data_IF_398306560919
#
_entry.id   IF_398306560919
#
_cell.length_a   1.000
_cell.length_b   1.000
_cell.length_c   1.000
_cell.angle_alpha   90.00
_cell.angle_beta   90.00
_cell.angle_gamma   90.00
#
_symmetry.space_group_name_H-M   'P 1'
#
loop_
_entity.id
_entity.type
_entity.pdbx_description
1 polymer ?
#
# COMPACT_ATOMS: atom_id res chain seq x y z
N UNK A 1 -19.43 -13.76 58.69
CA UNK A 1 -21.07 -13.43 58.30
C UNK A 1 -21.64 -12.85 57.18
N UNK A 2 -22.18 -13.35 56.10
CA UNK A 2 -22.35 -12.55 54.53
C UNK A 2 -23.99 -12.06 54.73
N UNK A 3 -24.00 -11.35 53.73
CA UNK A 3 -25.12 -11.45 53.28
C UNK A 3 -25.48 -11.06 51.83
N UNK A 4 -25.34 -11.88 51.00
CA UNK A 4 -26.19 -11.80 49.71
C UNK A 4 -27.62 -10.70 48.91
N UNK A 5 -27.07 -10.18 48.07
CA UNK A 5 -28.82 -9.51 47.45
C UNK A 5 -28.12 -9.85 46.05
N UNK A 6 -29.17 -10.32 45.61
CA UNK A 6 -29.79 -10.18 44.43
C UNK A 6 -30.58 -9.08 43.89
N UNK A 7 -30.14 -8.48 42.47
CA UNK A 7 -30.31 -8.80 41.00
C UNK A 7 -31.52 -8.19 40.58
N UNK A 8 -31.60 -7.68 39.62
CA UNK A 8 -32.74 -7.54 39.04
C UNK A 8 -32.08 -7.27 37.41
N UNK A 9 -32.72 -7.81 36.08
CA UNK A 9 -31.80 -8.04 34.74
C UNK A 9 -33.38 -7.15 34.30
N UNK A 10 -33.08 -6.32 33.39
CA UNK A 10 -33.86 -6.19 32.43
C UNK A 10 -33.91 -6.12 31.12
N UNK A 11 -34.67 -6.80 30.32
CA UNK A 11 -35.00 -7.55 29.33
C UNK A 11 -36.00 -6.88 28.62
N UNK A 12 -35.50 -5.96 27.15
CA UNK A 12 -36.61 -5.40 26.54
C UNK A 12 -36.62 -5.68 24.79
N UNK A 13 -37.75 -6.39 24.94
CA UNK A 13 -38.03 -6.86 23.55
C UNK A 13 -37.94 -5.74 22.11
N UNK A 14 -37.29 -6.77 20.91
CA UNK A 14 -37.49 -6.51 19.90
C UNK A 14 -39.10 -6.55 19.32
N UNK A 15 -39.42 -5.48 18.33
CA UNK A 15 -40.39 -6.33 17.44
C UNK A 15 -39.95 -6.17 15.81
N UNK A 16 -40.30 -7.72 14.87
CA UNK A 16 -40.21 -7.45 14.04
C UNK A 16 -41.25 -7.07 13.27
N UNK A 17 -41.60 -6.21 11.85
CA UNK A 17 -42.86 -6.09 11.08
C UNK A 17 -41.93 -5.27 9.60
N UNK A 18 -42.48 -6.06 8.44
CA UNK A 18 -42.96 -6.35 7.72
C UNK A 18 -43.67 -5.95 6.49
N UNK A 19 -43.00 -6.30 5.14
CA UNK A 19 -44.08 -5.93 3.26
C UNK A 19 -44.86 -5.40 3.17
N UNK A 20 -44.34 -5.34 2.07
CA UNK A 20 -45.13 -5.34 0.88
C UNK A 20 -43.98 -4.64 -0.51
N UNK A 21 -44.11 -5.44 -1.73
CA UNK A 21 -44.77 -5.81 -2.24
C UNK A 21 -45.52 -4.90 -3.90
N UNK A 22 -45.07 -5.22 -4.66
CA UNK A 22 -45.46 -4.64 -6.21
C UNK A 22 -44.73 -4.41 -7.21
N UNK A 23 -43.47 -4.88 -8.29
CA UNK A 23 -44.40 -5.40 -9.56
C UNK A 23 -44.71 -4.78 -10.53
N UNK A 24 -43.92 -4.28 -11.87
CA UNK A 24 -44.66 -4.69 -12.88
C UNK A 24 -44.71 -2.90 -13.55
N UNK A 25 -44.23 -2.96 -14.63
CA UNK A 25 -44.47 -2.92 -16.05
C UNK A 25 -43.28 -2.38 -16.59
N UNK A 26 -42.92 -3.15 -17.79
CA UNK A 26 -42.86 -2.95 -19.75
C UNK A 26 -42.39 -1.77 -20.37
N UNK A 27 -41.98 -1.98 -21.34
CA UNK A 27 -42.10 -1.22 -22.64
C UNK A 27 -40.27 -1.72 -23.60
N UNK A 28 -40.66 -2.12 -24.67
CA UNK A 28 -40.76 -2.25 -25.81
C UNK A 28 -39.52 -1.96 -26.96
N UNK A 29 -39.05 -2.78 -27.34
CA UNK A 29 -38.51 -2.49 -29.11
C UNK A 29 -39.38 -2.03 -29.98
N UNK A 30 -38.76 -1.20 -31.22
CA UNK A 30 -38.66 -1.82 -32.22
C UNK A 30 -37.87 -1.66 -33.04
N UNK A 31 -37.54 -1.88 -35.05
CA UNK A 31 -36.21 -2.20 -35.37
C UNK A 31 -36.40 -1.29 -36.90
N UNK A 32 -35.33 -1.22 -37.31
CA UNK A 32 -35.07 -1.45 -38.75
C UNK A 32 -33.75 -0.70 -39.06
N UNK A 33 -32.59 -0.97 -40.16
CA UNK A 33 -32.88 -1.69 -41.23
C UNK A 33 -32.32 -0.27 -41.87
N UNK A 34 -31.14 -0.49 -43.38
CA UNK A 34 -31.13 -1.31 -43.86
C UNK A 34 -29.71 -0.97 -45.27
N UNK A 35 -29.32 -1.13 -45.95
CA UNK A 35 -28.56 -1.60 -47.28
C UNK A 35 -28.04 -0.36 -47.78
N UNK A 36 -26.95 -1.08 -47.77
CA UNK A 36 -26.15 -0.92 -49.78
C UNK A 36 -25.55 0.50 -50.26
N UNK A 37 -24.57 -0.12 -51.36
CA UNK A 37 -23.74 0.96 -52.29
C UNK A 37 -22.49 1.34 -52.06
N UNK A 38 -21.31 1.08 -52.47
CA UNK A 38 -20.58 0.14 -53.30
C UNK A 38 -20.51 1.03 -54.80
N UNK A 39 -19.26 1.54 -54.50
CA UNK A 39 -18.54 1.95 -55.75
C UNK A 39 -17.14 1.60 -56.04
N UNK A 40 -16.69 1.80 -57.15
CA UNK A 40 -15.40 1.22 -57.60
C UNK A 40 -14.46 2.03 -57.92
N UNK A 41 -13.34 1.14 -57.86
CA UNK A 41 -11.75 1.28 -58.29
C UNK A 41 -11.31 2.78 -59.00
N UNK A 42 -10.32 3.19 -58.91
CA UNK A 42 -8.75 3.39 -60.35
C UNK A 42 -7.63 3.32 -59.10
N UNK A 43 -6.65 1.97 -59.45
CA UNK A 43 -5.51 2.08 -60.55
C UNK A 43 -4.69 3.59 -60.54
N UNK A 44 -3.20 3.87 -60.93
CA UNK A 44 -2.68 2.94 -60.62
C UNK A 44 -1.06 4.08 -60.01
N UNK A 45 0.12 3.03 -60.14
CA UNK A 45 1.72 3.52 -60.21
C UNK A 45 2.37 3.25 -59.04
N UNK A 46 3.06 1.91 -58.83
CA UNK A 46 3.86 1.55 -59.47
C UNK A 46 5.29 2.46 -59.21
N UNK A 47 6.48 2.16 -58.20
CA UNK A 47 7.13 2.27 -57.89
C UNK A 47 8.20 1.62 -57.39
N UNK A 48 8.98 0.28 -57.97
CA UNK A 48 9.62 -0.18 -57.75
C UNK A 48 11.09 -0.06 -57.19
N UNK A 49 11.67 0.23 -55.84
CA UNK A 49 13.43 0.12 -55.90
C UNK A 49 13.41 -0.64 -54.98
N UNK A 50 14.38 -1.76 -54.81
CA UNK A 50 15.65 -1.93 -54.58
C UNK A 50 15.04 -2.73 -52.70
N UNK A 51 15.06 -4.10 -52.83
CA UNK A 51 15.30 -5.04 -51.81
C UNK A 51 16.67 -4.70 -51.73
N UNK A 52 17.31 -5.31 -50.67
CA UNK A 52 18.66 -5.28 -50.28
C UNK A 52 19.29 -4.02 -49.66
N UNK A 53 20.11 -4.39 -48.87
CA UNK A 53 21.43 -3.34 -48.56
C UNK A 53 21.20 -2.42 -47.04
N UNK A 54 20.83 -2.45 -46.04
CA UNK A 54 21.70 -2.66 -44.85
C UNK A 54 20.65 -3.19 -43.51
N UNK A 55 21.82 -3.75 -43.22
CA UNK A 55 21.84 -4.48 -41.82
C UNK A 55 23.30 -3.84 -41.31
N UNK A 56 22.41 -2.75 -40.23
CA UNK A 56 24.02 -2.38 -38.99
C UNK A 56 23.06 -1.26 -38.61
N UNK A 57 22.02 -0.70 -37.81
CA UNK A 57 22.28 -0.04 -35.86
C UNK A 57 21.37 -1.17 -35.14
N UNK A 58 21.75 -2.32 -34.77
CA UNK A 58 21.00 -2.57 -33.71
C UNK A 58 21.81 -2.45 -32.56
N UNK A 59 21.30 -1.97 -31.28
CA UNK A 59 21.68 -1.33 -30.23
C UNK A 59 21.87 0.15 -29.90
N UNK A 60 20.89 1.15 -29.99
CA UNK A 60 20.33 2.37 -28.93
C UNK A 60 20.86 1.16 -27.92
N UNK A 61 21.74 1.49 -26.85
CA UNK A 61 21.56 0.96 -25.53
C UNK A 61 21.07 1.96 -25.00
N UNK A 62 19.95 0.86 -24.40
CA UNK A 62 19.43 0.83 -23.41
C UNK A 62 20.01 0.89 -22.14
N UNK A 63 21.07 1.86 -22.00
CA UNK A 63 21.19 2.04 -20.90
C UNK A 63 20.81 1.90 -19.83
N UNK A 64 20.28 1.01 -18.87
CA UNK A 64 19.79 0.62 -17.44
C UNK A 64 20.53 1.68 -16.73
N UNK A 65 20.37 2.56 -16.23
CA UNK A 65 21.50 3.65 -15.19
C UNK A 65 20.69 2.68 -13.88
N UNK A 66 22.02 1.88 -13.43
CA UNK A 66 22.28 1.29 -12.14
C UNK A 66 22.12 2.70 -11.17
N UNK A 67 21.39 2.80 -10.46
CA UNK A 67 21.19 3.76 -9.39
C UNK A 67 22.44 2.92 -7.94
N UNK A 68 23.12 3.58 -7.87
CA UNK A 68 23.90 4.12 -6.77
C UNK A 68 22.89 3.55 -5.30
N UNK A 69 23.62 3.15 -3.72
CA UNK A 69 22.95 3.25 -2.88
C UNK A 69 22.52 4.67 -2.60
N UNK A 70 23.43 5.55 -2.67
CA UNK A 70 23.40 6.82 -2.52
C UNK A 70 22.30 8.05 -3.21
N UNK A 71 22.06 7.70 -4.59
CA UNK A 71 21.30 7.52 -5.30
C UNK A 71 19.96 7.62 -5.04
N UNK A 72 19.88 6.12 -4.70
CA UNK A 72 18.29 5.30 -4.23
C UNK A 72 18.64 6.64 -3.04
N UNK A 73 18.64 6.48 -1.56
CA UNK A 73 18.76 7.23 -0.62
C UNK A 73 18.24 8.52 -0.64
N UNK A 74 19.23 9.15 -1.75
CA UNK A 74 18.79 10.41 -2.04
C UNK A 74 17.63 10.71 -2.95
N UNK A 75 17.09 9.65 -3.85
CA UNK A 75 15.58 9.88 -4.41
C UNK A 75 14.51 9.14 -3.32
N UNK A 76 14.79 8.41 -2.26
CA UNK A 76 13.90 8.65 -1.79
C UNK A 76 13.72 9.73 -0.66
N UNK A 77 14.70 10.51 -0.31
CA UNK A 77 14.57 11.26 0.63
C UNK A 77 13.43 12.88 -0.14
N UNK A 78 14.05 12.58 -1.84
CA UNK A 78 13.71 13.79 -2.41
C UNK A 78 11.91 13.36 -3.08
N UNK A 79 11.52 12.63 -3.30
CA UNK A 79 10.32 11.98 -3.23
C UNK A 79 9.45 11.56 -2.56
N UNK A 80 9.81 10.54 -2.07
CA UNK A 80 8.79 9.61 -0.43
C UNK A 80 9.03 10.17 0.15
N UNK A 81 9.88 10.53 1.08
CA UNK A 81 9.81 11.05 2.60
C UNK A 81 8.52 12.16 2.66
N UNK A 82 8.47 12.75 2.31
CA UNK A 82 7.12 14.08 2.35
C UNK A 82 5.33 13.36 2.20
N UNK A 83 5.32 12.36 1.56
CA UNK A 83 4.75 11.81 1.73
C UNK A 83 3.95 10.92 2.76
N UNK A 84 5.64 9.99 3.16
CA UNK A 84 5.27 8.76 4.10
C UNK A 84 5.14 10.06 5.66
N UNK A 85 5.84 10.89 5.69
CA UNK A 85 6.05 11.46 7.18
C UNK A 85 4.34 12.31 6.71
N UNK A 86 3.40 12.91 6.17
CA UNK A 86 2.03 13.45 5.93
C UNK A 86 1.08 12.29 6.34
N UNK A 87 1.56 11.10 5.93
CA UNK A 87 0.34 9.84 6.00
C UNK A 87 0.34 9.68 7.91
N UNK A 88 2.15 9.57 8.09
CA UNK A 88 2.29 9.01 9.25
C UNK A 88 1.86 10.29 10.33
N UNK A 89 2.23 11.90 10.15
CA UNK A 89 1.39 12.62 10.34
C UNK A 89 -0.12 12.77 10.78
N UNK A 90 -0.85 12.27 9.74
CA UNK A 90 -2.23 12.17 10.08
C UNK A 90 -3.04 10.77 11.01
N UNK A 91 -2.17 9.76 11.06
CA UNK A 91 -2.44 8.70 12.35
C UNK A 91 -1.88 9.73 13.41
N UNK A 92 -0.66 10.54 13.44
CA UNK A 92 -0.08 11.07 15.15
C UNK A 92 -1.33 12.17 15.50
N UNK A 93 -1.95 12.40 15.03
CA UNK A 93 -2.83 13.86 15.07
C UNK A 93 -4.75 13.27 15.31
N UNK A 94 -4.72 12.50 15.35
CA UNK A 94 -6.29 11.48 15.63
C UNK A 94 -6.58 11.99 17.55
N UNK A 95 -7.65 12.15 17.09
CA UNK A 95 -8.12 13.04 18.73
C UNK A 95 -7.84 11.72 19.50
N UNK A 96 -8.27 10.29 19.81
CA UNK A 96 -8.12 9.35 20.55
C UNK A 96 -7.38 8.09 20.59
N UNK A 97 -6.80 7.79 21.03
CA UNK A 97 -6.32 6.19 20.79
C UNK A 97 -6.98 5.22 19.84
N UNK A 98 -8.19 5.51 20.09
CA UNK A 98 -9.37 4.55 19.54
C UNK A 98 -9.80 4.81 18.46
N UNK A 99 -9.25 5.82 17.63
CA UNK A 99 -9.81 6.28 16.66
C UNK A 99 -8.53 6.48 16.01
N UNK A 100 -7.08 6.61 16.37
CA UNK A 100 -5.98 5.61 15.91
C UNK A 100 -5.65 4.50 15.42
N UNK A 101 -6.05 3.61 16.58
CA UNK A 101 -6.36 2.19 16.53
C UNK A 101 -7.27 1.53 15.34
N UNK A 102 -8.14 2.40 15.48
CA UNK A 102 -9.61 2.01 14.35
C UNK A 102 -9.15 2.21 13.11
N UNK A 103 -8.83 3.81 12.35
CA UNK A 103 -8.00 4.12 11.58
C UNK A 103 -6.65 2.87 11.44
N UNK A 104 -6.07 2.74 12.69
CA UNK A 104 -4.91 1.95 11.56
C UNK A 104 -5.23 0.66 11.59
N UNK A 105 -6.21 0.01 12.26
CA UNK A 105 -6.70 -1.61 11.70
C UNK A 105 -7.03 -1.76 10.23
N UNK A 106 -7.81 -0.53 10.21
CA UNK A 106 -9.03 -0.53 8.71
C UNK A 106 -8.17 -0.47 7.52
N UNK A 107 -7.05 0.33 8.19
CA UNK A 107 -5.58 0.90 6.82
C UNK A 107 -6.79 2.13 6.14
N UNK A 108 -7.25 2.71 7.24
CA UNK A 108 -7.51 4.32 6.30
C UNK A 108 -6.97 5.08 6.24
N UNK A 109 -6.51 5.93 4.85
CA UNK A 109 -6.16 7.02 4.34
C UNK A 109 -6.92 8.02 5.11
N UNK A 110 -6.68 9.58 4.70
CA UNK A 110 -6.90 10.44 5.44
C UNK A 110 -8.08 10.77 3.72
N UNK A 111 -8.28 10.32 2.73
CA UNK A 111 -9.20 10.21 1.93
C UNK A 111 -10.17 9.59 1.91
N UNK A 112 -10.22 8.62 3.32
CA UNK A 112 -11.45 7.60 3.57
C UNK A 112 -10.63 6.68 2.70
N UNK A 113 -10.25 6.09 1.84
CA UNK A 113 -9.26 4.95 0.99
C UNK A 113 -9.10 3.77 2.11
N UNK A 114 -8.73 3.06 1.23
CA UNK A 114 -7.65 1.89 2.01
C UNK A 114 -6.56 2.19 1.53
N UNK A 115 -5.54 1.73 2.14
CA UNK A 115 -3.95 2.08 1.98
C UNK A 115 -3.48 1.01 0.64
N UNK A 116 -2.45 1.21 0.01
CA UNK A 116 -2.60 0.67 -0.64
C UNK A 116 -1.74 -0.61 -0.82
N UNK A 117 -1.20 -0.92 0.72
CA UNK A 117 -0.34 -2.23 1.05
C UNK A 117 -1.85 -3.12 1.46
N UNK A 118 -2.42 -2.69 1.85
CA UNK A 118 -3.68 -3.35 2.56
C UNK A 118 -5.10 -3.49 1.83
N UNK A 119 -4.95 -3.06 0.31
CA UNK A 119 -5.83 -3.04 -0.65
C UNK A 119 -6.65 -4.41 -0.83
N UNK A 120 -5.73 -5.55 -1.16
CA UNK A 120 -5.90 -7.22 -1.26
C UNK A 120 -6.59 -7.88 0.09
N UNK A 121 -6.16 -7.21 1.19
CA UNK A 121 -6.81 -7.77 2.57
C UNK A 121 -8.18 -7.69 2.75
N UNK A 122 -8.78 -8.29 2.79
CA UNK A 122 -10.33 -8.55 2.92
C UNK A 122 -11.00 -8.02 3.99
N UNK A 123 -12.12 -6.98 3.34
CA UNK A 123 -12.70 -6.36 4.53
C UNK A 123 -12.78 -6.93 6.11
N UNK A 124 -13.01 -7.98 6.17
CA UNK A 124 -13.82 -8.98 6.92
C UNK A 124 -12.55 -9.28 8.07
N UNK A 125 -11.09 -9.67 7.72
CA UNK A 125 -10.07 -9.92 7.90
C UNK A 125 -9.46 -8.47 9.14
N UNK A 126 -9.48 -7.21 8.20
CA UNK A 126 -9.52 -5.89 8.77
C UNK A 126 -10.19 -5.72 10.18
N UNK A 127 -11.57 -5.89 10.23
CA UNK A 127 -13.08 -5.45 10.53
C UNK A 127 -12.09 -6.49 12.39
N UNK A 128 -12.16 -7.63 11.56
CA UNK A 128 -11.87 -8.83 12.81
C UNK A 128 -10.11 -7.81 13.81
N UNK A 129 -9.38 -7.55 13.03
CA UNK A 129 -8.16 -7.06 13.71
C UNK A 129 -8.61 -6.24 14.41
N UNK A 130 -9.06 -4.73 13.85
CA UNK A 130 -9.62 -3.22 14.49
C UNK A 130 -10.26 -4.14 15.75
N UNK A 131 -11.48 -5.20 16.23
CA UNK A 131 -12.29 -5.30 16.96
C UNK A 131 -11.31 -5.98 18.24
N UNK A 132 -10.46 -7.13 17.59
CA UNK A 132 -9.34 -7.22 18.42
C UNK A 132 -8.30 -6.25 19.52
N UNK A 133 -7.67 -5.16 18.42
CA UNK A 133 -7.12 -3.95 18.84
C UNK A 133 -7.62 -3.07 19.75
N UNK A 134 -9.23 -3.10 19.41
CA UNK A 134 -10.35 -1.83 20.15
C UNK A 134 -10.25 -2.29 21.66
N UNK A 135 -10.74 -4.14 21.91
CA UNK A 135 -11.11 -4.86 22.81
C UNK A 135 -9.71 -4.26 23.90
N UNK A 136 -8.20 -4.32 22.99
CA UNK A 136 -7.08 -4.22 23.82
C UNK A 136 -6.66 -2.60 23.81
N UNK A 137 -7.22 -1.89 23.74
CA UNK A 137 -6.94 -0.34 23.80
C UNK A 137 -6.18 -0.34 25.20
N UNK A 138 -6.32 -0.71 26.39
CA UNK A 138 -5.51 -0.46 27.43
C UNK A 138 -4.17 -1.53 27.52
N UNK A 139 -4.32 -2.03 26.50
CA UNK A 139 -2.36 -2.72 26.64
C UNK A 139 -1.55 -1.95 25.31
N UNK A 140 -2.39 -1.67 24.44
CA UNK A 140 -1.69 -0.83 23.30
C UNK A 140 -1.03 0.60 24.34
N UNK A 141 -1.89 0.81 25.23
CA UNK A 141 -1.43 2.39 25.61
C UNK A 141 -0.12 2.34 26.87
N UNK A 142 0.16 0.76 27.02
CA UNK A 142 0.81 0.78 28.12
C UNK A 142 2.30 0.56 27.54
N UNK A 143 2.89 0.23 26.24
CA UNK A 143 3.44 0.05 25.46
C UNK A 143 4.64 1.68 25.72
N UNK A 144 5.68 1.09 25.72
CA UNK A 144 6.55 1.84 26.48
C UNK A 144 7.78 1.99 25.01
N UNK A 145 7.74 1.21 24.37
CA UNK A 145 8.70 1.08 23.16
C UNK A 145 8.20 1.06 22.01
N UNK A 146 8.55 1.26 20.41
CA UNK A 146 7.83 0.79 19.31
C UNK A 146 7.68 -0.88 18.83
N UNK A 147 9.12 -1.56 19.90
CA UNK A 147 8.78 -3.06 19.95
C UNK A 147 8.10 -3.63 21.12
N UNK A 148 7.67 -3.46 21.66
CA UNK A 148 6.49 -3.73 22.80
C UNK A 148 5.33 -3.39 21.80
N UNK A 149 5.07 -2.59 21.52
CA UNK A 149 3.90 -2.10 20.44
C UNK A 149 3.67 -3.07 19.18
N UNK A 150 4.38 -3.12 18.37
CA UNK A 150 5.15 -4.16 17.57
C UNK A 150 4.41 -5.46 17.91
N UNK A 151 5.16 -6.27 19.24
CA UNK A 151 5.11 -7.21 20.10
C UNK A 151 3.74 -7.55 20.03
N UNK A 152 2.96 -6.27 21.07
CA UNK A 152 1.70 -6.69 21.19
C UNK A 152 0.58 -7.03 19.91
N UNK A 153 1.14 -6.19 19.36
CA UNK A 153 0.24 -5.84 17.74
C UNK A 153 0.36 -7.34 17.38
N UNK A 154 1.53 -7.81 17.20
CA UNK A 154 1.43 -8.83 16.23
C UNK A 154 0.55 -9.97 17.07
N UNK A 155 0.81 -10.19 18.81
CA UNK A 155 0.22 -11.00 19.43
C UNK A 155 -1.48 -11.16 19.48
N UNK A 156 -1.66 -10.02 19.15
CA UNK A 156 -3.19 -9.58 19.16
C UNK A 156 -3.84 -10.16 18.02
N UNK A 157 -3.35 -9.81 16.50
CA UNK A 157 -3.47 -9.69 15.26
C UNK A 157 -3.38 -11.13 14.37
N UNK A 158 -1.76 -11.34 14.63
CA UNK A 158 -0.87 -12.26 13.96
C UNK A 158 -1.49 -13.28 13.43
N UNK A 159 -2.47 -13.79 14.58
CA UNK A 159 -2.89 -15.25 14.41
C UNK A 159 -4.47 -15.76 13.32
N UNK A 160 -4.55 -13.76 13.09
CA UNK A 160 -5.90 -14.11 11.70
C UNK A 160 -5.29 -14.04 10.05
N UNK A 161 -6.12 -15.34 9.78
CA UNK A 161 -5.53 -16.07 8.35
C UNK A 161 -5.47 -14.18 7.33
N UNK A 162 -4.85 -13.80 6.67
CA UNK A 162 -4.91 -13.14 6.01
C UNK A 162 -4.12 -11.78 6.25
N UNK A 163 -3.96 -11.42 7.76
CA UNK A 163 -2.43 -11.13 8.06
C UNK A 163 -1.17 -11.73 8.45
N UNK A 164 -0.51 -10.58 7.45
CA UNK A 164 1.02 -11.02 7.69
C UNK A 164 1.70 -10.09 8.20
N UNK A 165 3.30 -10.65 8.26
CA UNK A 165 4.17 -9.37 8.94
C UNK A 165 3.85 -7.83 8.57
N UNK A 166 3.80 -7.50 6.99
CA UNK A 166 3.74 -6.29 6.51
C UNK A 166 2.30 -5.22 7.63
N UNK A 167 1.48 -6.48 7.40
CA UNK A 167 0.28 -5.60 8.10
C UNK A 167 0.38 -5.54 9.47
N UNK A 168 0.86 -6.36 10.13
CA UNK A 168 1.33 -6.00 11.34
C UNK A 168 2.38 -5.05 11.94
N UNK A 169 3.59 -4.44 10.99
CA UNK A 169 4.28 -3.51 11.29
C UNK A 169 3.48 -2.50 10.83
N UNK A 170 2.88 -2.31 9.72
CA UNK A 170 2.08 -1.04 8.99
C UNK A 170 0.88 -1.17 10.16
N UNK A 171 0.27 -1.58 10.82
CA UNK A 171 -0.63 -1.28 11.95
C UNK A 171 0.32 -0.75 13.67
N UNK A 172 1.02 -1.05 13.57
CA UNK A 172 1.92 -0.77 14.63
C UNK A 172 2.59 0.50 14.39
N UNK A 173 3.22 0.72 13.24
CA UNK A 173 3.75 2.44 12.66
C UNK A 173 2.89 3.14 13.28
N UNK A 174 1.47 3.05 12.33
CA UNK A 174 0.48 4.06 12.61
C UNK A 174 -0.38 4.19 13.91
N UNK A 175 -0.18 3.28 15.06
CA UNK A 175 -0.35 3.57 16.08
C UNK A 175 0.39 4.13 16.52
N UNK A 176 1.87 3.49 16.77
CA UNK A 176 3.13 4.41 17.33
C UNK A 176 3.27 5.65 17.04
N UNK A 177 2.88 6.19 15.51
CA UNK A 177 2.41 7.70 15.22
C UNK A 177 2.47 8.51 16.39
N UNK A 178 0.43 7.52 16.88
CA UNK A 178 -0.17 8.25 17.68
C UNK A 178 0.67 8.39 19.13
N UNK A 179 0.77 7.38 19.68
CA UNK A 179 1.33 7.38 20.88
C UNK A 179 2.73 7.58 20.95
N UNK A 180 3.64 8.51 19.77
CA UNK A 180 4.46 9.11 19.93
C UNK A 180 5.95 8.08 19.82
N UNK A 181 5.67 6.52 19.44
CA UNK A 181 7.00 5.16 19.65
C UNK A 181 7.34 5.13 18.17
N UNK A 182 8.46 5.30 17.76
CA UNK A 182 9.36 5.17 16.46
C UNK A 182 10.31 3.94 16.53
N UNK A 183 10.39 3.07 15.71
CA UNK A 183 11.15 1.64 15.91
C UNK A 183 12.85 2.50 15.83
N UNK A 184 13.33 1.63 16.63
CA UNK A 184 14.66 1.81 16.65
C UNK A 184 15.58 0.78 15.95
N UNK A 185 14.88 -0.37 15.47
CA UNK A 185 15.37 -1.34 14.58
C UNK A 185 14.48 -1.14 13.07
N UNK A 186 15.47 -1.54 11.82
CA UNK A 186 14.81 -2.20 11.03
C UNK A 186 14.00 -3.55 10.49
N UNK A 187 12.55 -3.57 11.01
CA UNK A 187 11.59 -4.63 10.94
C UNK A 187 11.40 -4.89 9.95
N UNK A 188 11.62 -6.45 9.14
CA UNK A 188 11.59 -6.82 8.09
C UNK A 188 10.41 -7.92 7.82
N UNK A 189 9.55 -7.79 6.58
CA UNK A 189 8.93 -8.80 6.08
C UNK A 189 9.36 -9.03 4.56
N UNK A 190 8.22 -10.04 4.16
CA UNK A 190 8.20 -10.36 3.19
C UNK A 190 9.01 -9.19 2.02
N UNK A 191 8.56 -8.25 1.89
CA UNK A 191 8.81 -7.15 1.01
C UNK A 191 10.69 -6.59 1.29
N UNK A 192 10.64 -6.25 2.64
CA UNK A 192 12.20 -5.91 3.04
C UNK A 192 13.23 -6.80 2.91
N UNK A 193 12.90 -8.26 3.39
CA UNK A 193 13.93 -9.59 3.20
C UNK A 193 14.34 -9.39 2.04
N UNK A 194 13.73 -9.19 0.61
CA UNK A 194 14.31 -9.16 -0.61
C UNK A 194 15.35 -7.77 -0.53
N UNK A 195 14.96 -6.65 0.27
CA UNK A 195 16.10 -5.62 0.05
C UNK A 195 17.10 -6.01 0.53
N UNK A 196 16.86 -6.52 2.11
CA UNK A 196 18.08 -6.69 2.65
C UNK A 196 18.65 -7.73 1.94
N UNK A 197 18.50 -8.76 1.85
CA UNK A 197 19.53 -9.78 1.22
C UNK A 197 19.88 -9.32 -0.08
N UNK A 198 19.91 -8.50 -0.81
CA UNK A 198 19.98 -7.89 -2.07
C UNK A 198 21.36 -6.90 -1.53
N UNK A 199 21.52 -6.43 -0.40
CA UNK A 199 22.41 -5.18 0.70
C UNK A 199 23.39 -6.51 1.05
N UNK A 200 22.96 -7.81 0.99
CA UNK A 200 23.69 -8.91 1.72
C UNK A 200 23.88 -8.88 3.23
N UNK A 201 22.43 -8.27 3.65
CA UNK A 201 22.71 -8.81 5.02
C UNK A 201 21.25 -9.43 5.50
N UNK A 202 21.77 -10.56 6.35
CA UNK A 202 20.84 -11.28 7.25
C UNK A 202 20.00 -11.17 7.11
N UNK A 203 18.90 -12.19 6.68
CA UNK A 203 17.47 -11.72 6.96
C UNK A 203 17.00 -13.44 8.07
N UNK A 204 17.35 -13.66 8.63
CA UNK A 204 17.32 -15.09 9.78
C UNK A 204 16.50 -14.31 10.44
N UNK A 205 16.49 -13.04 11.28
CA UNK A 205 16.13 -12.36 12.33
C UNK A 205 14.68 -11.71 11.99
N UNK A 206 14.00 -10.97 12.88
CA UNK A 206 12.50 -10.52 12.38
C UNK A 206 13.13 -9.15 12.13
N UNK A 207 14.20 -8.67 12.87
CA UNK A 207 14.74 -7.13 12.38
C UNK A 207 16.09 -7.16 12.16
N UNK A 208 16.89 -5.74 11.87
CA UNK A 208 18.46 -5.29 11.61
C UNK A 208 18.56 -4.22 12.19
N UNK A 209 19.27 -4.14 12.95
CA UNK A 209 19.79 -2.77 13.57
C UNK A 209 20.59 -2.05 12.70
N UNK A 210 20.13 -0.75 12.48
CA UNK A 210 20.48 0.60 12.11
C UNK A 210 21.97 0.34 11.11
N UNK A 211 22.99 0.29 12.58
CA UNK A 211 24.31 0.09 12.59
C UNK A 211 24.79 -0.77 11.19
N UNK A 212 23.67 -2.02 11.15
CA UNK A 212 24.10 -2.74 9.92
C UNK A 212 24.22 -2.25 8.65
N UNK A 213 23.33 -1.44 8.12
CA UNK A 213 23.01 -1.13 6.87
C UNK A 213 24.17 -0.18 6.23
N UNK A 214 24.44 -0.10 4.88
CA UNK A 214 25.67 0.79 3.98
C UNK A 214 25.39 2.32 4.67
N UNK A 215 26.61 2.83 4.80
CA UNK A 215 26.87 4.42 5.02
C UNK A 215 25.42 5.05 4.78
N UNK A 216 25.47 5.19 3.42
CA UNK A 216 24.13 6.18 2.54
C UNK A 216 23.33 5.69 3.49
N UNK A 217 22.80 4.60 4.60
CA UNK A 217 21.27 3.94 4.94
C UNK A 217 21.57 5.60 6.50
N UNK A 218 22.68 5.39 6.77
CA UNK A 218 22.88 5.78 8.62
C UNK A 218 22.01 7.06 8.76
N UNK A 219 21.59 8.01 7.94
CA UNK A 219 20.73 9.46 8.10
C UNK A 219 19.74 9.00 7.36
N UNK A 220 18.50 8.25 7.59
CA UNK A 220 18.05 7.41 7.58
C UNK A 220 16.62 7.30 8.85
N UNK A 221 15.91 7.25 8.94
CA UNK A 221 15.12 6.62 10.12
C UNK A 221 15.01 4.96 10.20
N UNK A 222 14.86 4.42 11.28
CA UNK A 222 13.90 2.92 10.76
C UNK A 222 13.22 2.71 9.83
N UNK A 223 12.31 3.47 10.07
CA UNK A 223 11.25 2.97 9.05
C UNK A 223 10.95 3.75 7.48
N UNK A 224 12.33 4.46 7.78
CA UNK A 224 12.75 4.92 5.92
C UNK A 224 13.58 3.84 5.35
N UNK A 225 14.46 3.52 6.12
CA UNK A 225 15.06 2.43 5.65
C UNK A 225 14.49 1.01 5.71
N UNK A 226 13.09 0.81 6.01
CA UNK A 226 12.41 -0.31 5.36
C UNK A 226 11.26 0.24 4.77
N UNK A 227 10.76 1.40 4.19
CA UNK A 227 10.28 1.76 3.25
C UNK A 227 11.46 1.78 1.62
N UNK A 228 12.74 1.95 2.14
CA UNK A 228 13.41 1.92 0.88
C UNK A 228 14.14 0.50 0.82
N UNK A 229 13.93 -0.40 1.58
CA UNK A 229 14.61 -1.60 1.61
C UNK A 229 12.80 -2.11 0.52
N UNK A 230 11.72 -2.02 0.92
CA UNK A 230 10.47 -2.57 0.62
C UNK A 230 10.04 -2.25 -1.13
N UNK A 231 10.49 -0.51 -0.96
CA UNK A 231 10.25 -0.13 -2.63
C UNK A 231 11.56 -0.04 -3.56
N UNK A 232 12.32 -0.06 -3.10
CA UNK A 232 13.53 0.04 -3.95
C UNK A 232 14.41 -1.49 -4.04
N UNK A 233 13.47 -2.45 -3.44
CA UNK A 233 14.17 -3.76 -3.47
C UNK A 233 14.52 -4.31 -5.20
N UNK A 234 13.86 -4.12 -6.06
CA UNK A 234 14.24 -4.62 -7.34
C UNK A 234 15.81 -3.40 -7.81
N UNK A 235 16.23 -2.19 -7.17
CA UNK A 235 17.11 -1.78 -7.73
C UNK A 235 18.21 -1.41 -6.69
N UNK A 236 18.05 -2.47 -5.36
CA UNK A 236 19.00 -2.65 -4.70
C UNK A 236 19.60 -4.25 -4.94
N UNK A 237 20.88 -4.20 -5.30
CA UNK A 237 21.59 -5.37 -5.68
C UNK A 237 21.49 -5.47 -7.04
N UNK A 238 21.67 -4.68 -7.96
CA UNK A 238 21.55 -4.38 -9.20
C UNK A 238 23.23 -4.56 -9.80
N UNK A 239 24.12 -4.65 -9.12
CA UNK A 239 25.41 -4.83 -9.66
C UNK A 239 26.04 -6.12 -10.95
N UNK A 240 25.26 -6.36 -11.91
CA UNK A 240 25.71 -7.38 -12.62
C UNK A 240 23.79 -8.06 -12.87
N UNK A 241 23.35 -8.26 -12.76
CA UNK A 241 21.46 -8.74 -13.55
C UNK A 241 20.74 -7.35 -14.43
N UNK A 242 20.14 -7.83 -15.37
CA UNK A 242 19.55 -7.18 -16.01
C UNK A 242 18.04 -6.82 -15.22
N UNK A 243 17.74 -5.54 -15.64
CA UNK A 243 16.42 -5.02 -15.21
C UNK A 243 14.98 -5.97 -15.41
N UNK A 244 14.25 -6.82 -14.50
CA UNK A 244 13.06 -7.48 -14.99
C UNK A 244 12.06 -6.33 -14.96
N UNK A 245 11.60 -6.10 -16.25
CA UNK A 245 10.74 -5.34 -16.51
C UNK A 245 9.21 -4.61 -15.57
N UNK A 246 9.33 -3.41 -15.69
CA UNK A 246 8.20 -2.69 -15.02
C UNK A 246 7.23 -3.44 -14.24
N UNK A 247 6.98 -3.01 -13.16
CA UNK A 247 5.60 -2.28 -12.19
C UNK A 247 5.83 -2.51 -11.16
N UNK A 248 6.31 -1.48 -10.30
CA UNK A 248 5.94 -0.50 -8.88
C UNK A 248 4.77 1.12 -9.08
N UNK A 249 4.27 0.53 -8.45
CA UNK A 249 2.72 1.36 -7.87
C UNK A 249 2.75 2.70 -7.41
N UNK A 250 2.63 3.82 -8.74
CA UNK A 250 2.56 5.03 -8.08
C UNK A 250 2.32 5.46 -9.78
N UNK A 251 1.33 5.71 -10.23
CA UNK A 251 0.97 6.10 -11.15
C UNK A 251 1.16 7.85 -10.28
N UNK A 252 1.68 8.14 -11.03
CA UNK A 252 2.07 10.37 -11.03
C UNK A 252 0.88 10.57 -11.78
N UNK A 253 -0.16 11.20 -10.45
CA UNK A 253 -1.49 12.01 -11.24
C UNK A 253 -0.57 13.55 -11.50
N UNK A 254 -0.04 13.87 -12.80
CA UNK A 254 0.69 15.62 -12.91
C UNK A 254 -0.66 16.08 -12.66
N UNK A 255 -0.56 17.15 -12.02
CA UNK A 255 -1.72 18.19 -11.79
C UNK A 255 -1.51 19.22 -12.53
N UNK A 256 -0.20 19.35 -13.72
CA UNK A 256 -0.26 20.97 -14.62
C UNK A 256 0.07 19.95 -15.73
N UNK A 257 -0.62 20.63 -16.52
CA UNK A 257 -0.81 20.88 -18.28
C UNK A 257 -2.43 20.73 -18.79
N UNK A 258 -3.68 21.02 -18.54
CA UNK A 258 -4.68 21.40 -19.19
C UNK A 258 -5.59 22.58 -18.48
N UNK A 259 -4.69 23.91 -19.55
CA UNK A 259 -5.77 24.87 -19.97
C UNK A 259 -4.97 25.49 -21.13
N UNK A 260 -5.97 26.28 -22.25
CA UNK A 260 -5.90 25.83 -23.66
C UNK A 260 -5.91 25.04 -24.53
N UNK A 261 -7.29 24.80 -25.19
CA UNK A 261 -8.19 25.38 -25.54
C UNK A 261 -9.34 24.84 -26.06
N UNK A 262 -10.80 25.47 -25.55
CA UNK A 262 -11.63 25.67 -26.15
C UNK A 262 -13.02 26.53 -25.56
N UNK A 263 -13.45 27.70 -26.28
CA UNK A 263 -14.56 28.49 -26.09
C UNK A 263 -13.75 29.83 -26.77
N UNK A 264 -13.95 29.77 -28.10
CA UNK A 264 -14.82 30.72 -28.89
C UNK A 264 -15.36 30.54 -30.67
#
# INVERSE_FOLDING_TARGET
>A
MGYYSKGLGFIVHSPCGGVNVAANRTSICPPAGGRTRGWSRHSASSNKFSVAERCSSAATLAVSIMMTLREIVADYIRYCRADAEQEQRWFAIQRTLQEAVSHAALAVSPSGKRLSHQRRIPQSVLAESGRRLFVSLPALSKAKSFEELHETVEALIGQIPGIGELTIYDTALRIGAHLRLEPTVVFLHAGTRVGARRLGLSVSCASIPVSEFPHAFQKLKPREIEDVLCRYKSELGNEGNPPSSRRGCYDRANPEMHRTCAGR
#
